data_IF_219090253676
#
_entry.id   IF_219090253676
#
_cell.length_a   1.000
_cell.length_b   1.000
_cell.length_c   1.000
_cell.angle_alpha   90.00
_cell.angle_beta   90.00
_cell.angle_gamma   90.00
#
_symmetry.space_group_name_H-M   'P 1'
#
loop_
_entity.id
_entity.type
_entity.pdbx_description
1 polymer ?
#
# COMPACT_ATOMS: atom_id res chain seq x y z
N UNK A 1 -0.97 -17.57 2.73
CA UNK A 1 -1.80 -17.08 1.93
C UNK A 1 -0.85 -16.55 1.09
N UNK A 2 -0.83 -17.56 -0.14
CA UNK A 2 0.10 -17.65 -1.58
C UNK A 2 -0.33 -16.78 -2.39
N UNK A 3 -0.21 -15.26 -1.98
CA UNK A 3 -0.77 -14.09 -3.09
C UNK A 3 -0.07 -14.51 -4.59
N UNK A 4 -1.27 -15.16 -5.10
CA UNK A 4 -1.09 -15.26 -6.33
C UNK A 4 -1.42 -13.84 -7.02
N UNK A 5 -2.16 -12.85 -6.76
CA UNK A 5 -2.91 -12.19 -7.24
C UNK A 5 -2.38 -10.96 -7.85
N UNK A 6 -0.95 -10.49 -7.01
CA UNK A 6 -0.07 -9.31 -7.60
C UNK A 6 0.99 -8.98 -6.89
N UNK A 7 1.33 -7.81 -7.00
CA UNK A 7 2.92 -7.58 -6.91
C UNK A 7 3.27 -7.26 -5.48
N UNK A 8 4.22 -7.36 -4.96
CA UNK A 8 4.67 -7.11 -3.31
C UNK A 8 5.76 -6.68 -3.17
N UNK A 9 5.30 -5.23 -2.60
CA UNK A 9 6.34 -4.16 -2.24
C UNK A 9 6.71 -4.31 -0.95
N UNK A 10 8.13 -4.27 -0.58
CA UNK A 10 8.38 -4.43 0.93
C UNK A 10 8.77 -2.42 1.06
N UNK A 11 8.07 -2.22 1.65
CA UNK A 11 8.20 -0.93 1.58
C UNK A 11 7.41 0.00 3.06
N UNK A 12 8.01 0.91 4.01
CA UNK A 12 7.23 2.00 5.10
C UNK A 12 6.52 3.11 4.59
N UNK A 13 5.24 2.97 5.86
CA UNK A 13 5.04 4.40 5.29
C UNK A 13 5.38 5.48 5.24
N UNK A 14 7.10 5.21 5.93
CA UNK A 14 7.68 6.66 6.26
C UNK A 14 8.64 7.23 4.97
N UNK A 15 8.58 5.63 4.11
CA UNK A 15 9.13 5.78 2.93
C UNK A 15 8.23 6.54 1.47
N UNK A 16 7.43 5.57 1.29
CA UNK A 16 5.82 6.45 1.28
C UNK A 16 5.66 7.62 1.61
N UNK A 17 5.62 8.12 2.23
CA UNK A 17 5.50 9.94 2.86
C UNK A 17 6.54 10.77 2.66
N UNK A 18 7.82 10.18 2.35
CA UNK A 18 8.37 10.56 1.48
C UNK A 18 8.68 10.69 0.77
N UNK A 19 8.47 10.06 -0.22
CA UNK A 19 7.92 9.13 -1.76
C UNK A 19 7.19 10.79 -2.20
N UNK A 20 5.93 10.45 -2.00
CA UNK A 20 4.74 11.33 -1.89
C UNK A 20 4.43 12.95 -1.49
N UNK A 21 6.06 13.15 -0.39
CA UNK A 21 5.73 14.70 0.60
C UNK A 21 4.48 15.38 0.67
N UNK A 22 3.75 14.08 1.26
CA UNK A 22 2.59 14.49 2.25
C UNK A 22 2.97 14.32 3.53
N UNK A 23 1.57 14.39 4.53
CA UNK A 23 1.47 14.19 5.42
C UNK A 23 1.21 12.88 5.87
N UNK A 24 1.57 12.34 6.57
CA UNK A 24 1.03 10.79 7.30
C UNK A 24 -0.07 10.72 7.49
N UNK A 25 -0.63 11.39 7.99
CA UNK A 25 -2.63 11.59 7.91
C UNK A 25 -2.79 11.36 6.43
N UNK A 26 -2.76 12.27 5.49
CA UNK A 26 -3.01 12.29 4.12
C UNK A 26 -2.74 10.41 3.69
N UNK A 27 -1.56 10.21 3.94
CA UNK A 27 -1.06 8.94 3.40
C UNK A 27 -1.82 7.41 4.11
N UNK A 28 -1.98 7.67 5.58
CA UNK A 28 -2.86 6.64 6.15
C UNK A 28 -4.45 6.88 4.98
N UNK A 29 -4.86 8.08 5.47
CA UNK A 29 -6.18 8.42 4.78
C UNK A 29 -6.02 7.34 3.51
N UNK A 30 -5.34 7.79 2.16
CA UNK A 30 -5.37 6.91 0.84
C UNK A 30 -5.03 5.78 1.17
N UNK A 31 -3.92 4.91 2.07
CA UNK A 31 -3.62 3.55 1.85
C UNK A 31 -5.14 2.47 2.41
N UNK A 32 -5.88 3.87 3.40
CA UNK A 32 -6.98 2.87 3.89
C UNK A 32 -8.58 2.67 2.68
N UNK A 33 -8.45 4.44 1.96
CA UNK A 33 -9.54 4.36 0.45
C UNK A 33 -8.89 2.72 -0.44
N UNK A 34 -7.69 2.92 -0.71
CA UNK A 34 -7.23 2.05 -1.88
C UNK A 34 -7.37 0.75 -1.06
N UNK A 35 -7.54 0.37 0.42
CA UNK A 35 -7.71 -1.17 0.63
C UNK A 35 -9.42 -0.91 0.62
N UNK A 36 -9.84 -0.23 0.86
CA UNK A 36 -11.15 -0.45 0.96
C UNK A 36 -12.05 -0.45 -0.38
N UNK A 37 -11.53 0.26 -1.36
CA UNK A 37 -11.81 -0.12 -3.14
C UNK A 37 -10.86 -1.69 -3.17
N UNK A 38 -10.62 -2.69 -2.72
CA UNK A 38 -9.41 -3.86 -2.96
C UNK A 38 -8.50 -3.98 -3.96
N UNK A 39 -8.29 -2.53 -4.30
CA UNK A 39 -7.01 -2.19 -4.98
C UNK A 39 -5.06 -2.68 -4.32
N UNK A 40 -5.41 -2.50 -3.17
CA UNK A 40 -3.86 -3.01 -2.40
C UNK A 40 -4.32 -4.09 -0.96
N UNK A 41 -3.67 -4.28 -0.46
CA UNK A 41 -3.85 -4.99 0.57
C UNK A 41 -2.47 -4.72 1.50
N UNK A 42 -2.37 -3.76 2.74
CA UNK A 42 -1.44 -3.71 3.75
C UNK A 42 -1.49 -4.19 4.94
N UNK A 43 -0.01 -5.22 5.10
CA UNK A 43 0.39 -5.55 6.17
C UNK A 43 1.99 -5.50 6.74
N UNK A 44 1.94 -4.48 7.73
CA UNK A 44 3.23 -4.21 8.57
C UNK A 44 4.31 -3.34 7.84
N UNK A 45 5.12 -3.85 6.91
CA UNK A 45 5.97 -3.26 5.89
C UNK A 45 5.70 -3.93 4.30
N UNK A 46 4.41 -4.48 4.41
CA UNK A 46 4.34 -5.68 3.10
C UNK A 46 3.21 -5.30 2.42
N UNK A 47 3.02 -4.24 1.30
CA UNK A 47 2.16 -4.01 0.73
C UNK A 47 1.88 -4.69 -1.01
N UNK A 48 0.74 -5.65 -0.91
CA UNK A 48 0.21 -6.33 -2.17
C UNK A 48 -0.64 -5.61 -2.97
N UNK A 49 -0.22 -4.96 -4.07
CA UNK A 49 -1.07 -4.28 -5.32
C UNK A 49 -1.67 -5.15 -6.22
N UNK A 50 -2.84 -5.66 -6.31
CA UNK A 50 -3.77 -6.09 -6.92
C UNK A 50 -4.23 -5.79 -8.48
N UNK A 51 -3.87 -6.70 -9.20
CA UNK A 51 -4.52 -6.49 -10.96
C UNK A 51 -2.55 -6.23 -11.73
N UNK A 52 -2.01 -6.11 -10.92
CA UNK A 52 -0.80 -5.62 -11.83
C UNK A 52 -0.16 -6.99 -12.85
N UNK A 53 -0.56 -7.48 -13.61
CA UNK A 53 -0.72 -8.28 -14.74
C UNK A 53 -0.60 -7.85 -15.72
#
# INVERSE_FOLDING_TARGET
MSYSDGTQLHTTRQEINHIVSCSREIVGRILKEMKDKQLISAHGKTIVVFGTR
#
